data_IF_850482173819
#
_entry.id   IF_850482173819
#
_cell.length_a   1.000
_cell.length_b   1.000
_cell.length_c   1.000
_cell.angle_alpha   90.00
_cell.angle_beta   90.00
_cell.angle_gamma   90.00
#
_symmetry.space_group_name_H-M   'P 1'
#
loop_
_entity.id
_entity.type
_entity.pdbx_description
1 polymer ?
#
# COMPACT_ATOMS: atom_id res chain seq x y z
N UNK A 1 71.97 -5.51 16.68
CA UNK A 1 71.26 -4.24 17.83
C UNK A 1 69.78 -3.92 16.79
N UNK A 2 68.69 -4.30 17.41
CA UNK A 2 67.52 -4.28 17.18
C UNK A 2 66.84 -3.13 16.21
N UNK A 3 66.52 -3.58 15.12
CA UNK A 3 65.04 -2.65 14.11
C UNK A 3 64.34 -2.27 14.88
N UNK A 4 64.78 -0.79 14.64
CA UNK A 4 62.80 -0.03 14.91
C UNK A 4 62.29 0.35 13.55
N UNK A 5 61.35 -0.63 12.57
CA UNK A 5 60.94 0.17 11.96
C UNK A 5 58.93 0.85 12.04
N UNK A 6 59.21 1.60 11.95
CA UNK A 6 57.59 2.52 12.47
C UNK A 6 56.39 1.41 11.53
N UNK A 7 55.70 0.95 12.55
CA UNK A 7 54.50 0.21 12.11
C UNK A 7 53.56 1.00 12.59
N UNK A 8 53.11 2.15 11.67
CA UNK A 8 51.73 2.53 11.88
C UNK A 8 50.50 1.87 10.98
N UNK A 9 50.22 1.25 11.69
CA UNK A 9 49.15 0.54 10.92
C UNK A 9 47.65 2.26 10.30
N UNK A 10 47.16 1.77 9.31
CA UNK A 10 45.80 2.16 8.91
C UNK A 10 45.00 2.63 9.74
N UNK A 11 44.89 3.74 10.57
CA UNK A 11 43.58 4.20 11.02
C UNK A 11 42.51 3.87 10.44
N UNK A 12 41.81 2.93 10.76
CA UNK A 12 40.39 3.77 9.75
C UNK A 12 39.23 4.13 10.74
N UNK A 13 38.52 5.30 10.29
CA UNK A 13 37.73 6.08 10.98
C UNK A 13 36.27 5.84 10.46
N UNK A 14 35.21 5.02 10.95
CA UNK A 14 34.11 4.92 10.15
C UNK A 14 32.99 5.97 11.06
N UNK A 15 32.53 6.82 10.13
CA UNK A 15 31.93 8.13 10.71
C UNK A 15 30.41 7.39 11.18
N UNK A 16 30.20 7.17 12.03
CA UNK A 16 28.42 6.46 12.53
C UNK A 16 27.35 8.00 12.81
N UNK A 17 26.80 7.98 11.91
CA UNK A 17 25.56 8.92 12.43
C UNK A 17 24.65 8.55 12.79
N UNK A 18 24.35 8.90 14.17
CA UNK A 18 23.17 8.67 14.61
C UNK A 18 21.84 9.61 14.25
N UNK A 19 20.70 8.44 14.30
CA UNK A 19 19.24 8.80 13.78
C UNK A 19 19.20 9.86 14.97
N UNK A 20 18.21 11.00 14.32
CA UNK A 20 17.11 11.58 15.70
C UNK A 20 16.01 11.23 16.04
N UNK A 21 15.47 11.72 17.28
CA UNK A 21 14.75 10.86 17.31
C UNK A 21 13.29 10.79 16.55
N UNK A 22 12.49 9.28 16.78
CA UNK A 22 11.26 9.11 15.94
C UNK A 22 9.99 9.96 15.73
N UNK A 23 10.27 10.45 14.79
CA UNK A 23 9.27 11.49 14.39
C UNK A 23 7.44 10.66 13.40
N UNK A 24 8.36 9.86 13.45
CA UNK A 24 6.61 9.07 12.34
C UNK A 24 7.18 7.17 11.66
N UNK A 25 6.18 7.10 11.49
CA UNK A 25 6.49 5.48 11.12
C UNK A 25 5.74 5.14 9.96
N UNK A 26 6.02 4.63 9.15
CA UNK A 26 5.33 4.21 7.75
C UNK A 26 5.37 2.35 7.35
N UNK A 27 4.53 2.24 7.13
CA UNK A 27 4.13 0.80 6.33
C UNK A 27 4.70 1.07 4.95
N UNK A 28 5.55 -0.29 4.59
CA UNK A 28 5.65 -0.27 2.92
C UNK A 28 4.94 -1.86 2.65
N UNK A 29 4.47 -2.43 2.25
CA UNK A 29 3.79 -1.34 1.49
C UNK A 29 2.51 -0.73 2.20
N UNK A 30 1.63 0.34 1.57
CA UNK A 30 1.02 1.43 2.61
C UNK A 30 -0.50 0.98 2.17
N UNK A 31 -0.75 -0.12 1.45
CA UNK A 31 -2.13 -1.56 1.84
C UNK A 31 -1.73 -2.45 0.71
N UNK A 32 -2.12 -3.55 1.39
CA UNK A 32 -1.79 -4.98 0.75
C UNK A 32 -3.51 -5.67 0.24
N UNK A 33 -3.77 -5.94 -1.14
CA UNK A 33 -5.03 -6.59 -1.48
C UNK A 33 -4.35 -7.92 -2.03
N UNK A 34 -5.29 -9.15 -1.54
CA UNK A 34 -4.89 -10.39 -1.57
C UNK A 34 -6.39 -10.79 -2.69
N UNK A 35 -6.08 -11.49 -3.52
CA UNK A 35 -6.88 -11.79 -4.29
C UNK A 35 -8.16 -12.85 -3.81
N UNK A 36 -7.67 -14.28 -3.01
CA UNK A 36 -7.78 -15.32 -2.46
C UNK A 36 -7.63 -15.51 -0.87
N UNK A 37 -8.27 -16.22 -0.74
CA UNK A 37 -8.36 -16.86 0.95
C UNK A 37 -6.97 -17.83 0.94
N UNK A 38 -6.09 -17.79 1.55
CA UNK A 38 -5.00 -18.02 1.79
C UNK A 38 -3.53 -17.50 1.06
N UNK A 39 -3.96 -16.51 0.82
CA UNK A 39 -2.90 -15.86 -0.50
C UNK A 39 -2.30 -15.03 0.65
N UNK A 40 -1.14 -14.69 0.82
CA UNK A 40 -0.24 -13.70 1.39
C UNK A 40 0.71 -12.64 0.68
N UNK A 41 1.16 -11.58 1.29
CA UNK A 41 1.93 -10.74 0.98
C UNK A 41 2.60 -10.05 2.27
N UNK A 42 4.08 -9.58 2.33
CA UNK A 42 4.77 -9.29 2.97
C UNK A 42 4.69 -7.30 3.41
N UNK A 43 5.03 -6.98 4.57
CA UNK A 43 5.22 -6.10 4.51
C UNK A 43 6.33 -5.60 5.90
N UNK A 44 6.73 -4.25 5.52
CA UNK A 44 8.04 -3.92 6.49
C UNK A 44 7.35 -2.69 6.96
N UNK A 45 8.43 -2.14 8.44
CA UNK A 45 8.02 -0.84 9.52
C UNK A 45 8.84 -0.06 8.98
N UNK A 46 8.63 0.81 8.57
CA UNK A 46 9.87 2.31 8.75
C UNK A 46 10.09 3.54 9.44
N UNK A 47 10.87 3.65 10.79
CA UNK A 47 10.65 4.93 11.42
C UNK A 47 11.13 5.96 10.36
N UNK A 48 11.23 6.59 10.66
CA UNK A 48 11.74 8.27 10.45
C UNK A 48 11.83 9.57 11.36
N UNK A 49 13.04 10.10 11.21
CA UNK A 49 13.03 11.07 12.38
C UNK A 49 12.50 12.54 11.43
N UNK A 50 12.82 13.78 12.15
CA UNK A 50 12.26 14.66 11.71
C UNK A 50 12.98 15.72 10.59
N UNK A 51 14.59 14.62 9.97
CA UNK A 51 14.95 15.22 9.02
C UNK A 51 14.48 14.55 7.59
N UNK A 52 14.04 13.47 8.38
CA UNK A 52 13.80 12.15 7.39
C UNK A 52 14.50 11.14 7.05
N UNK A 53 15.87 11.13 8.09
CA UNK A 53 16.56 10.06 7.80
C UNK A 53 15.40 8.62 8.20
N UNK A 54 15.70 7.51 7.75
CA UNK A 54 15.07 6.55 7.90
C UNK A 54 15.71 5.11 8.48
N UNK A 55 14.88 4.41 9.18
CA UNK A 55 15.50 3.12 9.98
C UNK A 55 14.50 2.40 9.59
N UNK A 56 14.93 0.59 9.94
CA UNK A 56 13.65 -0.35 10.28
C UNK A 56 13.34 -0.26 11.45
N UNK A 57 11.75 -1.04 11.41
CA UNK A 57 11.18 -0.94 12.72
C UNK A 57 11.14 -2.78 12.54
N UNK A 58 11.87 -3.16 14.15
CA UNK A 58 11.68 -4.59 13.95
C UNK A 58 10.40 -5.12 14.46
N UNK A 59 10.26 -6.18 13.98
CA UNK A 59 9.01 -7.00 14.60
C UNK A 59 8.73 -6.94 15.93
N UNK A 60 10.01 -7.51 17.16
CA UNK A 60 10.05 -7.59 18.69
C UNK A 60 10.01 -6.09 19.05
N UNK A 61 9.71 -4.73 18.16
CA UNK A 61 9.89 -3.54 18.72
C UNK A 61 7.95 -3.36 18.82
N UNK A 62 7.24 -4.28 18.00
CA UNK A 62 5.81 -3.49 17.58
C UNK A 62 4.40 -4.65 18.49
N UNK A 63 3.73 -4.21 18.62
CA UNK A 63 2.64 -4.60 18.74
C UNK A 63 1.23 -4.11 17.74
N UNK A 64 0.90 -5.02 17.04
CA UNK A 64 -0.40 -5.22 16.10
C UNK A 64 -1.53 -5.56 16.30
N UNK A 65 -2.39 -4.94 16.48
CA UNK A 65 -4.12 -4.27 16.33
C UNK A 65 -4.45 -5.00 14.66
N UNK A 66 -4.83 -5.57 14.68
CA UNK A 66 -6.22 -6.37 13.26
C UNK A 66 -7.22 -7.44 13.79
N UNK A 67 -7.65 -7.44 13.16
CA UNK A 67 -8.99 -8.30 13.23
C UNK A 67 -8.63 -10.27 12.92
N UNK A 68 -8.04 -10.85 13.93
CA UNK A 68 -7.28 -12.10 13.81
C UNK A 68 -8.48 -13.49 13.13
N UNK A 69 -9.74 -12.92 13.18
CA UNK A 69 -10.35 -13.73 12.62
C UNK A 69 -10.66 -14.19 10.78
N UNK A 70 -10.02 -12.95 10.43
CA UNK A 70 -10.04 -12.89 8.92
C UNK A 70 -8.52 -12.27 9.11
N UNK A 71 -7.57 -12.23 9.45
CA UNK A 71 -6.04 -12.16 8.71
C UNK A 71 -5.04 -13.32 10.13
N UNK A 72 -4.24 -13.52 9.79
CA UNK A 72 -3.12 -14.22 10.45
C UNK A 72 -1.83 -13.04 9.89
N UNK A 73 -0.60 -12.75 10.72
CA UNK A 73 0.20 -12.08 10.49
C UNK A 73 1.26 -12.33 11.46
N UNK A 74 2.29 -12.63 10.75
CA UNK A 74 3.32 -13.41 11.41
C UNK A 74 4.96 -12.57 11.22
N UNK A 75 5.54 -12.89 11.83
CA UNK A 75 6.89 -12.52 11.51
C UNK A 75 7.35 -12.62 10.23
N UNK A 76 8.73 -13.02 9.32
CA UNK A 76 8.88 -13.31 8.11
C UNK A 76 10.29 -13.98 8.49
N UNK A 77 11.18 -13.52 10.08
CA UNK A 77 12.36 -13.85 9.65
C UNK A 77 13.43 -13.06 9.31
N UNK A 78 13.05 -12.00 8.61
CA UNK A 78 13.96 -10.66 7.97
C UNK A 78 13.43 -9.31 8.26
N UNK A 79 12.85 -9.14 9.31
CA UNK A 79 12.75 -7.94 10.03
C UNK A 79 11.14 -7.49 9.35
N UNK A 80 10.49 -8.43 8.90
CA UNK A 80 8.88 -7.62 8.41
C UNK A 80 7.75 -8.36 8.79
N UNK A 81 6.65 -8.70 8.07
CA UNK A 81 5.73 -9.13 8.62
C UNK A 81 4.99 -10.08 7.18
N UNK A 82 4.56 -11.06 7.44
CA UNK A 82 3.72 -11.66 6.18
C UNK A 82 1.90 -12.05 6.48
N UNK A 83 1.20 -11.08 6.22
CA UNK A 83 0.10 -11.08 6.39
C UNK A 83 -1.13 -12.16 5.44
N UNK A 84 -1.85 -13.18 5.74
CA UNK A 84 -2.89 -13.97 4.83
C UNK A 84 -3.68 -13.84 5.59
N UNK A 85 -4.61 -14.40 4.54
CA UNK A 85 -6.25 -14.09 4.63
C UNK A 85 -6.79 -15.51 4.90
N UNK A 86 -7.64 -15.08 6.03
CA UNK A 86 -7.75 -16.82 6.43
C UNK A 86 -9.75 -16.49 6.02
N UNK A 87 -10.44 -15.69 5.56
CA UNK A 87 -11.66 -15.59 4.72
C UNK A 87 -11.41 -14.90 3.01
N UNK A 88 -12.71 -15.40 2.62
CA UNK A 88 -12.29 -15.19 0.92
C UNK A 88 -12.54 -14.21 0.64
N UNK A 89 -13.26 -12.97 1.57
CA UNK A 89 -13.77 -11.88 1.06
C UNK A 89 -13.32 -10.61 2.37
N UNK A 90 -12.85 -9.86 2.87
CA UNK A 90 -12.52 -9.13 3.81
C UNK A 90 -11.79 -7.36 3.37
N UNK A 91 -12.22 -6.44 3.83
CA UNK A 91 -11.98 -5.54 4.17
C UNK A 91 -11.10 -5.18 5.72
N UNK A 92 -9.96 -4.22 6.01
CA UNK A 92 -10.23 -4.36 7.59
C UNK A 92 -8.82 -3.42 7.42
N UNK A 93 -7.93 -2.66 8.76
CA UNK A 93 -7.01 -2.08 8.66
C UNK A 93 -5.81 -2.64 9.79
N UNK A 94 -5.30 -3.11 9.43
CA UNK A 94 -3.90 -2.94 10.52
C UNK A 94 -3.75 -2.19 11.08
N UNK A 95 -3.12 -1.55 12.77
CA UNK A 95 -2.38 -0.87 12.93
C UNK A 95 -1.00 -1.79 14.30
N UNK A 96 -0.37 -0.78 13.89
CA UNK A 96 1.28 -1.24 14.21
C UNK A 96 1.46 -0.20 15.40
N UNK A 97 2.17 -0.43 16.72
CA UNK A 97 2.10 0.76 17.61
C UNK A 97 3.89 0.05 18.25
N UNK A 98 5.23 0.81 18.16
CA UNK A 98 6.13 1.31 18.64
C UNK A 98 5.57 0.72 20.22
N UNK A 99 6.44 -0.04 21.11
CA UNK A 99 6.61 -0.55 22.29
C UNK A 99 6.66 0.74 23.25
N UNK A 100 7.85 1.16 22.36
CA UNK A 100 8.63 2.13 23.48
C UNK A 100 8.29 3.57 23.52
N UNK A 101 7.66 3.86 22.51
CA UNK A 101 7.16 5.39 21.79
C UNK A 101 6.05 5.60 21.84
N UNK A 102 5.16 4.47 21.77
CA UNK A 102 3.45 4.74 21.06
C UNK A 102 3.26 4.68 20.26
N UNK A 103 4.28 5.12 18.97
CA UNK A 103 4.26 5.79 17.77
C UNK A 103 3.64 4.78 16.83
N UNK A 104 2.24 5.00 15.89
CA UNK A 104 1.54 4.17 14.89
C UNK A 104 1.69 4.40 13.60
N UNK A 105 1.31 2.84 13.06
CA UNK A 105 0.92 3.28 11.46
C UNK A 105 0.08 2.16 10.91
N UNK A 106 -0.72 2.75 10.30
CA UNK A 106 -1.87 1.88 9.85
C UNK A 106 -1.41 1.36 8.33
N UNK A 107 -2.43 -0.09 8.20
CA UNK A 107 -1.79 -0.42 7.13
C UNK A 107 -3.46 -1.07 6.36
N UNK A 108 -4.15 -0.52 5.32
CA UNK A 108 -5.01 -0.77 4.84
C UNK A 108 -5.00 -2.83 4.26
N UNK A 109 -5.76 -3.21 4.54
CA UNK A 109 -5.72 -4.74 4.40
C UNK A 109 -7.26 -5.07 3.32
N UNK A 110 -6.56 -6.03 2.43
CA UNK A 110 -8.47 -6.39 1.27
C UNK A 110 -7.98 -7.73 1.02
N UNK A 111 -9.00 -8.80 1.05
CA UNK A 111 -8.76 -9.94 0.21
C UNK A 111 -10.57 -9.83 -0.49
N UNK A 112 -10.49 -10.69 -1.29
CA UNK A 112 -11.43 -11.12 -2.39
C UNK A 112 -12.15 -9.60 -3.38
N UNK A 113 -11.16 -9.26 -4.50
CA UNK A 113 -11.77 -8.45 -5.57
C UNK A 113 -12.96 -8.84 -6.15
N UNK A 114 -13.97 -8.20 -6.41
CA UNK A 114 -14.73 -8.56 -7.00
C UNK A 114 -14.87 -7.20 -8.02
N UNK A 115 -15.25 -7.70 -9.17
CA UNK A 115 -15.54 -6.86 -10.35
C UNK A 115 -17.12 -6.60 -10.53
N UNK A 116 -17.41 -5.89 -10.15
CA UNK A 116 -18.76 -5.09 -10.64
C UNK A 116 -18.88 -4.20 -11.87
N UNK A 117 -19.10 -4.45 -13.01
CA UNK A 117 -19.51 -3.61 -13.73
C UNK A 117 -20.66 -2.28 -13.45
N UNK A 118 -19.92 -1.05 -13.26
CA UNK A 118 -20.57 0.02 -12.76
C UNK A 118 -21.87 0.62 -14.55
N UNK A 119 -20.97 0.33 -15.61
CA UNK A 119 -21.96 0.88 -16.20
C UNK A 119 -21.73 -0.25 -17.49
N UNK A 120 -22.38 -0.33 -18.21
CA UNK A 120 -21.48 -0.59 -19.89
C UNK A 120 -22.55 0.07 -21.19
N UNK A 121 -21.94 -0.30 -22.33
CA UNK A 121 -22.56 0.64 -23.05
C UNK A 121 -23.31 0.17 -24.33
N UNK A 122 -24.06 -0.94 -23.74
CA UNK A 122 -25.12 -1.34 -24.69
C UNK A 122 -26.31 -0.49 -24.94
N UNK A 123 -25.91 0.40 -24.54
CA UNK A 123 -27.11 1.81 -25.06
C UNK A 123 -26.28 2.92 -25.04
N UNK A 124 -25.23 2.80 -25.79
CA UNK A 124 -24.08 4.06 -25.56
C UNK A 124 -24.61 5.46 -26.13
N UNK A 125 -26.21 4.89 -26.81
CA UNK A 125 -26.37 6.38 -27.50
C UNK A 125 -26.97 7.02 -26.41
N UNK A 126 -27.48 6.75 -24.93
CA UNK A 126 -27.59 7.32 -23.88
C UNK A 126 -26.63 8.13 -23.25
N UNK A 127 -25.75 7.90 -23.72
CA UNK A 127 -24.22 8.58 -22.72
C UNK A 127 -23.71 10.12 -23.99
N UNK A 128 -23.83 10.87 -23.21
CA UNK A 128 -24.01 12.11 -23.51
C UNK A 128 -22.89 13.34 -23.13
N UNK A 129 -22.10 14.09 -23.98
CA UNK A 129 -20.51 14.88 -23.65
C UNK A 129 -20.19 14.97 -24.67
N UNK A 130 -19.49 16.53 -24.82
CA UNK A 130 -18.90 16.70 -25.84
C UNK A 130 -17.32 15.83 -25.95
N UNK A 131 -17.70 15.67 -27.60
CA UNK A 131 -16.63 14.62 -28.39
C UNK A 131 -17.06 13.44 -28.17
N UNK A 132 -18.33 12.83 -27.79
CA UNK A 132 -18.53 11.54 -27.27
C UNK A 132 -19.64 11.17 -28.40
N UNK A 133 -19.35 10.12 -29.03
CA UNK A 133 -20.27 9.48 -30.10
C UNK A 133 -20.29 8.26 -29.89
N UNK A 134 -21.46 6.97 -30.03
CA UNK A 134 -21.97 5.70 -30.04
C UNK A 134 -20.37 4.93 -31.24
N UNK A 135 -19.76 3.95 -30.96
CA UNK A 135 -18.75 3.64 -31.93
C UNK A 135 -19.16 1.87 -31.92
N UNK A 136 -18.43 1.32 -32.84
CA UNK A 136 -18.29 -0.36 -32.14
C UNK A 136 -17.06 -0.36 -30.79
N UNK A 137 -17.13 -1.02 -30.53
CA UNK A 137 -16.00 -1.69 -29.48
C UNK A 137 -15.64 -3.05 -29.42
N UNK A 138 -14.88 -3.37 -28.30
CA UNK A 138 -14.20 -4.56 -28.52
C UNK A 138 -14.18 -5.42 -27.14
N UNK A 139 -15.04 -6.62 -27.42
CA UNK A 139 -16.37 -6.73 -28.37
C UNK A 139 -17.85 -5.71 -28.27
N UNK A 140 -18.58 -5.38 -29.41
CA UNK A 140 -19.79 -5.13 -29.05
C UNK A 140 -19.90 -3.69 -29.01
N UNK A 141 -20.95 -2.85 -28.48
CA UNK A 141 -21.54 -1.57 -28.57
C UNK A 141 -20.34 -0.78 -27.48
N UNK A 142 -19.59 0.23 -28.01
CA UNK A 142 -18.97 1.26 -27.57
C UNK A 142 -18.89 2.81 -27.43
N UNK A 143 -18.27 3.41 -26.96
CA UNK A 143 -17.88 4.95 -27.24
C UNK A 143 -16.71 5.49 -27.67
N UNK A 144 -16.74 6.22 -28.39
CA UNK A 144 -15.84 6.86 -29.42
C UNK A 144 -15.65 8.05 -28.60
N UNK A 145 -14.02 8.87 -28.01
CA UNK A 145 -14.11 9.68 -27.48
C UNK A 145 -12.95 10.63 -28.51
N UNK A 146 -13.08 11.58 -28.91
CA UNK A 146 -12.34 12.70 -29.43
C UNK A 146 -11.09 13.18 -29.05
N UNK A 147 -9.92 12.75 -29.57
CA UNK A 147 -8.37 13.88 -28.52
C UNK A 147 -8.06 14.82 -28.47
N UNK A 148 -9.16 15.53 -27.74
CA UNK A 148 -9.19 16.77 -27.00
C UNK A 148 -8.80 16.91 -26.02
N UNK A 149 -8.76 17.83 -25.38
CA UNK A 149 -8.78 18.64 -23.98
C UNK A 149 -9.98 18.08 -22.96
N UNK A 150 -11.48 18.55 -23.94
CA UNK A 150 -12.48 19.30 -23.43
C UNK A 150 -13.46 17.41 -23.61
N UNK A 151 -13.20 16.81 -24.21
CA UNK A 151 -13.65 15.67 -24.63
C UNK A 151 -13.98 14.67 -23.61
N UNK A 152 -15.31 14.60 -23.25
CA UNK A 152 -16.14 13.94 -22.09
C UNK A 152 -17.30 13.40 -22.09
N UNK A 153 -17.59 12.28 -21.67
CA UNK A 153 -19.07 11.36 -21.45
C UNK A 153 -19.45 11.07 -19.95
N UNK A 154 -21.04 11.63 -20.21
CA UNK A 154 -21.39 11.86 -19.02
C UNK A 154 -22.30 10.57 -19.07
N UNK A 155 -22.33 9.14 -17.92
CA UNK A 155 -23.35 8.43 -18.30
C UNK A 155 -25.09 8.51 -18.02
N UNK A 156 -26.13 8.06 -18.63
CA UNK A 156 -27.55 8.21 -18.44
C UNK A 156 -27.93 8.00 -17.26
N UNK A 157 -27.28 7.76 -16.28
CA UNK A 157 -27.25 7.70 -14.50
C UNK A 157 -26.25 7.48 -14.14
N UNK A 158 -26.08 7.96 -12.87
CA UNK A 158 -24.99 8.28 -11.70
C UNK A 158 -24.39 6.63 -10.99
N UNK A 159 -23.17 6.52 -11.31
CA UNK A 159 -22.37 5.45 -11.28
C UNK A 159 -22.57 5.22 -9.84
N UNK A 160 -22.71 3.63 -9.86
CA UNK A 160 -22.54 3.78 -7.95
C UNK A 160 -21.24 3.43 -7.69
N UNK A 161 -21.03 4.30 -6.91
CA UNK A 161 -19.65 4.42 -6.48
C UNK A 161 -20.07 3.88 -4.79
N UNK A 162 -19.27 2.55 -4.74
CA UNK A 162 -19.39 1.66 -3.41
C UNK A 162 -19.06 2.64 -2.39
N UNK A 163 -20.11 2.83 -1.48
CA UNK A 163 -19.48 3.51 0.15
C UNK A 163 -17.91 2.99 0.67
N UNK A 164 -17.71 2.05 0.34
CA UNK A 164 -16.30 1.79 0.77
C UNK A 164 -15.01 2.47 0.50
N UNK A 165 -14.79 3.56 -0.73
CA UNK A 165 -14.39 4.32 -1.31
C UNK A 165 -14.50 5.48 -0.48
N UNK A 166 -15.48 5.90 0.42
CA UNK A 166 -15.34 7.14 1.32
C UNK A 166 -14.63 6.82 2.64
N UNK A 167 -14.49 5.57 3.29
CA UNK A 167 -13.97 5.28 4.68
C UNK A 167 -12.30 5.28 4.26
N UNK A 168 -11.75 6.06 3.10
CA UNK A 168 -10.10 6.01 3.27
C UNK A 168 -10.42 7.76 2.80
N UNK A 169 -10.67 8.25 3.05
CA UNK A 169 -10.79 10.25 3.02
C UNK A 169 -10.81 10.57 4.21
#
# INVERSE_FOLDING_TARGET
RAAAGAGGGPEGVLRLEVLGPLAGLRAGPGRIGLERRGESAGFVLTGYDAQGATAPVEPRDLTLDYDRSRWRVTEDGRGGFTVTALVPQASGRLTATVRTTGATAGLALGVGSAAAPLAGFEDAAAWTGPGAAPAEGHPGPGLALEARADAAAAPPRPLPVPELTRALS
#
